data_IF_635544882298
#
_entry.id   IF_635544882298
#
_cell.length_a   1.000
_cell.length_b   1.000
_cell.length_c   1.000
_cell.angle_alpha   90.00
_cell.angle_beta   90.00
_cell.angle_gamma   90.00
#
_symmetry.space_group_name_H-M   'P 1'
#
loop_
_entity.id
_entity.type
_entity.pdbx_description
1 polymer ?
#
# COMPACT_ATOMS: atom_id res chain seq x y z
N UNK A 1 19.51 -11.00 -3.78
CA UNK A 1 20.34 -9.95 -3.58
C UNK A 1 19.49 -9.41 -5.08
N UNK A 2 18.84 -8.14 -4.94
CA UNK A 2 18.35 -7.88 -6.11
C UNK A 2 19.52 -7.18 -7.13
N UNK A 3 19.40 -7.66 -8.54
CA UNK A 3 20.35 -7.09 -9.24
C UNK A 3 19.36 -6.57 -10.98
N UNK A 4 19.96 -5.09 -10.82
CA UNK A 4 19.73 -4.05 -11.86
C UNK A 4 19.48 -4.76 -13.22
N UNK A 5 20.28 -5.69 -13.65
CA UNK A 5 20.68 -6.52 -14.88
C UNK A 5 19.46 -7.31 -14.98
N UNK A 6 18.99 -7.97 -14.19
CA UNK A 6 17.51 -8.93 -13.87
C UNK A 6 16.59 -8.02 -14.27
N UNK A 7 16.51 -6.57 -13.83
CA UNK A 7 15.14 -5.69 -14.01
C UNK A 7 14.75 -5.50 -15.33
N UNK A 8 15.66 -5.85 -16.67
CA UNK A 8 15.40 -4.76 -17.64
C UNK A 8 14.44 -6.12 -18.48
N UNK A 9 14.67 -7.26 -18.39
CA UNK A 9 13.59 -8.25 -18.44
C UNK A 9 12.44 -8.37 -17.18
N UNK A 10 12.36 -7.33 -16.35
CA UNK A 10 10.97 -7.56 -15.57
C UNK A 10 9.84 -6.68 -16.50
N UNK A 11 10.44 -5.48 -17.43
CA UNK A 11 9.47 -5.04 -18.10
C UNK A 11 8.55 -5.65 -18.97
N UNK A 12 8.43 -7.06 -19.23
CA UNK A 12 7.80 -7.91 -19.83
C UNK A 12 6.60 -8.34 -18.50
N UNK A 13 7.08 -8.29 -17.32
CA UNK A 13 5.96 -9.34 -16.25
C UNK A 13 5.77 -8.31 -15.70
N UNK A 14 6.17 -6.83 -15.26
CA UNK A 14 5.84 -6.09 -14.33
C UNK A 14 5.53 -4.57 -14.74
N UNK A 15 4.31 -3.67 -14.36
CA UNK A 15 3.95 -2.51 -15.08
C UNK A 15 4.51 -1.85 -13.74
N UNK A 16 5.20 -0.55 -13.93
CA UNK A 16 4.82 0.50 -12.75
C UNK A 16 4.03 0.73 -13.04
N UNK A 17 2.84 1.05 -12.05
CA UNK A 17 1.47 1.66 -12.35
C UNK A 17 1.67 2.86 -11.70
N UNK A 18 2.31 3.47 -10.41
CA UNK A 18 2.80 4.39 -10.13
C UNK A 18 3.65 4.67 -9.22
N UNK A 19 4.42 5.65 -8.89
CA UNK A 19 5.73 5.99 -7.99
C UNK A 19 5.32 6.96 -7.59
N UNK A 20 5.31 6.74 -6.22
CA UNK A 20 5.22 7.88 -4.75
C UNK A 20 6.47 8.31 -4.24
N UNK A 21 6.77 9.72 -4.04
CA UNK A 21 8.42 10.10 -3.77
C UNK A 21 8.11 10.97 -2.77
N UNK A 22 8.53 10.75 -1.32
CA UNK A 22 8.37 11.46 0.04
C UNK A 22 9.85 11.58 0.27
N UNK A 23 10.32 12.50 1.20
CA UNK A 23 11.42 12.54 1.44
C UNK A 23 12.18 11.46 2.21
N UNK A 24 11.51 10.61 2.80
CA UNK A 24 11.34 9.67 3.44
C UNK A 24 11.94 7.71 2.50
N UNK A 25 10.59 7.92 1.86
CA UNK A 25 10.80 6.94 1.42
C UNK A 25 10.00 7.16 -0.29
N UNK A 26 10.39 6.27 -1.50
CA UNK A 26 9.99 5.98 -2.56
C UNK A 26 9.67 4.84 -2.99
N UNK A 27 8.38 4.88 -3.05
CA UNK A 27 7.28 3.75 -3.08
C UNK A 27 7.25 3.63 -4.63
N UNK A 28 6.78 1.93 -4.99
CA UNK A 28 6.84 1.81 -6.38
C UNK A 28 5.38 1.10 -6.53
N UNK A 29 4.45 1.19 -6.68
CA UNK A 29 3.44 0.19 -7.33
C UNK A 29 3.68 -0.13 -8.59
N UNK A 30 3.47 -1.68 -8.41
CA UNK A 30 3.86 -2.72 -9.44
C UNK A 30 2.76 -3.32 -9.76
N UNK A 31 2.51 -3.96 -10.94
CA UNK A 31 1.52 -5.27 -11.19
C UNK A 31 1.84 -5.95 -12.13
N UNK A 32 1.98 -7.01 -11.64
CA UNK A 32 2.19 -8.20 -11.76
C UNK A 32 1.43 -8.94 -13.68
N UNK A 33 2.12 -8.36 -14.70
CA UNK A 33 1.01 -8.95 -15.95
C UNK A 33 0.78 -10.48 -16.08
N UNK A 34 1.14 -11.46 -15.75
CA UNK A 34 0.63 -12.50 -15.58
C UNK A 34 -0.18 -12.93 -14.40
N UNK A 35 -0.77 -12.83 -13.18
CA UNK A 35 -1.61 -12.48 -11.95
C UNK A 35 -2.53 -10.95 -11.99
N UNK A 36 -2.04 -9.93 -12.54
CA UNK A 36 -2.83 -9.00 -12.20
C UNK A 36 -2.90 -8.41 -10.90
N UNK A 37 -2.08 -8.79 -10.60
CA UNK A 37 -2.19 -8.65 -8.62
C UNK A 37 -0.93 -7.58 -8.53
N UNK A 38 -1.35 -6.58 -7.78
CA UNK A 38 -0.61 -5.18 -7.54
C UNK A 38 0.13 -5.18 -6.23
N UNK A 39 1.63 -5.28 -6.30
CA UNK A 39 2.64 -5.12 -5.58
C UNK A 39 3.24 -3.68 -5.56
N UNK A 40 4.06 -3.57 -4.33
CA UNK A 40 4.92 -2.12 -3.52
C UNK A 40 6.29 -2.35 -3.20
N UNK A 41 7.08 -1.81 -3.67
CA UNK A 41 7.75 -1.61 -3.32
C UNK A 41 8.69 -0.62 -2.75
N UNK A 42 9.01 -0.50 -1.35
CA UNK A 42 9.53 0.66 -1.13
C UNK A 42 10.87 0.63 -0.50
N UNK A 43 11.56 1.96 -0.91
CA UNK A 43 12.96 1.95 -0.58
C UNK A 43 13.00 3.15 0.74
N UNK A 44 13.80 2.91 1.64
CA UNK A 44 13.82 4.07 2.66
C UNK A 44 15.16 5.06 2.15
N UNK A 45 14.52 5.65 2.07
CA UNK A 45 16.28 7.16 1.80
C UNK A 45 17.00 7.22 2.92
N UNK A 46 16.87 7.01 4.09
CA UNK A 46 17.51 7.13 5.60
C UNK A 46 18.53 5.92 5.49
N UNK A 47 17.77 4.36 5.28
CA UNK A 47 18.65 3.58 5.79
C UNK A 47 19.36 2.61 4.39
N UNK A 48 18.39 3.49 3.40
CA UNK A 48 19.10 3.10 1.81
C UNK A 48 19.06 1.29 1.44
N UNK A 49 17.59 1.03 2.81
CA UNK A 49 17.33 -0.47 2.05
C UNK A 49 16.38 -0.56 1.63
N UNK A 50 15.68 -1.49 0.70
CA UNK A 50 14.50 -1.89 -0.18
C UNK A 50 13.59 -2.99 0.33
N UNK A 51 12.24 -2.74 0.51
CA UNK A 51 11.69 -3.92 1.05
C UNK A 51 10.24 -3.64 0.82
N UNK A 52 9.38 -4.89 0.47
CA UNK A 52 8.32 -5.10 0.51
C UNK A 52 7.16 -5.19 1.58
N UNK A 53 6.08 -4.07 1.71
CA UNK A 53 5.31 -4.26 2.98
C UNK A 53 5.05 -5.32 3.45
N UNK A 54 4.76 -5.88 3.96
CA UNK A 54 3.99 -7.43 4.71
C UNK A 54 3.03 -7.16 5.89
N UNK A 55 2.19 -7.57 5.89
CA UNK A 55 1.35 -7.57 6.86
C UNK A 55 1.44 -8.92 7.86
N UNK A 56 0.65 -9.17 8.90
CA UNK A 56 0.81 -10.30 10.03
C UNK A 56 0.70 -11.58 9.75
N UNK A 57 0.46 -11.76 7.85
CA UNK A 57 0.20 -12.98 7.33
C UNK A 57 1.38 -13.55 6.33
N UNK A 58 2.21 -12.50 6.28
CA UNK A 58 3.26 -12.65 4.83
C UNK A 58 2.39 -12.32 3.80
N UNK A 59 1.38 -11.69 3.81
CA UNK A 59 0.47 -11.00 2.72
C UNK A 59 1.58 -9.95 2.50
N UNK A 60 1.48 -9.33 1.20
CA UNK A 60 2.39 -8.47 0.74
C UNK A 60 1.19 -7.20 0.36
N UNK A 61 1.51 -6.04 1.16
CA UNK A 61 0.49 -4.64 0.76
C UNK A 61 0.78 -3.90 1.99
N UNK A 62 0.17 -2.92 1.83
CA UNK A 62 0.44 -1.79 2.50
C UNK A 62 -0.90 -1.55 3.69
N UNK A 63 -0.48 -1.89 5.17
CA UNK A 63 -1.67 -2.18 5.67
C UNK A 63 -1.63 -1.51 7.33
N UNK A 64 -2.76 -0.98 7.39
CA UNK A 64 -3.04 0.27 8.66
C UNK A 64 -3.65 -0.53 9.58
N UNK A 65 -3.46 -0.93 10.67
CA UNK A 65 -4.31 -1.14 11.66
C UNK A 65 -4.62 -3.08 11.51
N UNK A 66 -4.02 -3.55 10.19
CA UNK A 66 -4.44 -4.72 10.06
C UNK A 66 -5.12 -4.97 8.69
N UNK A 67 -5.40 -3.45 8.29
CA UNK A 67 -6.43 -3.75 6.79
C UNK A 67 -5.42 -3.03 6.06
N UNK A 68 -5.51 -3.89 4.55
CA UNK A 68 -5.24 -3.20 3.59
C UNK A 68 -5.81 -2.16 3.47
N UNK A 69 -4.59 -1.41 3.00
CA UNK A 69 -4.26 -0.05 2.90
C UNK A 69 -3.91 0.63 0.65
N UNK A 70 -4.46 1.10 -0.22
CA UNK A 70 -4.14 1.68 -1.38
C UNK A 70 -3.49 2.51 -1.42
N UNK A 71 -2.55 3.22 -1.15
CA UNK A 71 -2.01 4.07 -2.12
C UNK A 71 -2.38 4.83 -3.17
N UNK A 72 -2.86 5.56 -3.43
CA UNK A 72 -2.92 6.49 -4.45
C UNK A 72 -2.33 7.78 -4.97
N UNK A 73 -1.38 8.57 -4.17
CA UNK A 73 -1.00 9.56 -4.40
C UNK A 73 -0.14 10.05 -3.02
N UNK A 74 1.14 10.87 -3.43
CA UNK A 74 1.80 11.33 -2.40
C UNK A 74 1.71 12.77 -2.27
N UNK A 75 1.32 13.42 -0.52
CA UNK A 75 1.84 15.01 -0.91
C UNK A 75 2.26 15.54 0.44
N UNK A 76 3.32 16.66 0.49
CA UNK A 76 3.64 17.11 1.75
C UNK A 76 3.97 15.93 2.66
N UNK A 77 5.02 14.95 2.29
CA UNK A 77 5.29 13.77 3.43
C UNK A 77 3.88 12.77 3.83
N UNK A 78 2.33 13.20 2.75
CA UNK A 78 1.81 12.33 3.82
C UNK A 78 0.99 11.22 2.37
N UNK A 79 0.71 10.28 2.58
CA UNK A 79 0.23 9.25 1.53
C UNK A 79 -1.18 9.62 1.48
N UNK A 80 -1.91 9.56 0.49
CA UNK A 80 -3.17 9.60 0.43
C UNK A 80 -3.36 8.53 -0.15
N UNK A 81 -4.38 7.24 -0.03
CA UNK A 81 -4.87 6.70 -0.81
C UNK A 81 -6.69 6.01 -0.49
N UNK A 82 -6.83 5.17 0.32
CA UNK A 82 -8.22 4.63 0.34
C UNK A 82 -8.33 3.17 0.88
N UNK A 83 -9.11 2.57 1.57
CA UNK A 83 -9.43 1.06 2.34
C UNK A 83 -11.04 1.23 1.81
N UNK A 84 -11.29 -0.07 1.18
CA UNK A 84 -12.58 -0.34 0.81
C UNK A 84 -13.39 -0.83 1.65
N UNK A 85 -14.26 -0.91 1.38
CA UNK A 85 -15.54 -1.17 2.06
C UNK A 85 -15.38 -2.98 2.72
N UNK A 86 -15.36 -3.80 1.91
CA UNK A 86 -14.99 -4.98 2.08
C UNK A 86 -14.17 -5.46 2.99
N UNK A 87 -12.49 -4.97 3.18
CA UNK A 87 -11.48 -4.79 3.63
C UNK A 87 -11.49 -4.19 5.33
N UNK A 88 -12.74 -3.32 5.42
CA UNK A 88 -12.78 -3.04 7.18
C UNK A 88 -13.89 -3.71 7.66
N UNK A 89 -14.71 -4.35 6.88
CA UNK A 89 -15.86 -5.11 7.77
C UNK A 89 -15.47 -6.06 8.27
N UNK A 90 -14.74 -7.05 7.90
CA UNK A 90 -14.19 -8.41 8.49
C UNK A 90 -12.98 -8.00 9.16
N UNK A 91 -12.23 -7.25 9.66
CA UNK A 91 -10.90 -6.83 10.26
C UNK A 91 -11.22 -6.30 11.53
N UNK A 92 -10.68 -6.96 12.20
CA UNK A 92 -10.66 -6.44 14.14
C UNK A 92 -9.45 -4.86 14.09
N UNK A 93 -10.43 -3.88 14.40
CA UNK A 93 -9.64 -2.51 14.32
C UNK A 93 -9.49 -2.56 15.97
N UNK A 94 -8.34 -2.40 16.52
CA UNK A 94 -7.60 -2.22 17.51
C UNK A 94 -6.90 -0.68 18.17
N UNK A 95 -6.33 -0.57 17.12
CA UNK A 95 -5.49 0.82 17.90
C UNK A 95 -6.35 2.30 16.71
N UNK A 96 -6.66 2.34 16.08
CA UNK A 96 -6.99 3.42 15.78
C UNK A 96 -8.58 3.61 15.71
N UNK A 97 -9.04 4.74 16.37
CA UNK A 97 -10.12 4.85 17.09
C UNK A 97 -11.25 5.68 15.75
N UNK A 98 -10.32 6.26 15.00
CA UNK A 98 -11.26 6.77 13.63
C UNK A 98 -11.56 5.35 12.71
N UNK A 99 -10.60 4.78 12.28
CA UNK A 99 -11.02 3.42 11.89
C UNK A 99 -12.36 2.43 12.39
N UNK A 100 -12.17 2.89 13.79
CA UNK A 100 -13.64 1.57 14.71
C UNK A 100 -14.58 2.86 14.06
N UNK A 101 -14.73 3.96 14.38
CA UNK A 101 -15.79 4.69 14.09
C UNK A 101 -16.55 4.54 13.20
N UNK A 102 -15.34 4.87 11.66
CA UNK A 102 -16.03 4.50 10.31
C UNK A 102 -16.66 3.58 10.07
N UNK A 103 -15.91 2.03 10.79
CA UNK A 103 -16.15 0.64 10.73
C UNK A 103 -17.26 0.68 11.39
N UNK A 104 -17.48 1.01 12.45
CA UNK A 104 -19.31 0.81 12.97
C UNK A 104 -20.38 1.71 11.41
N UNK A 105 -20.46 2.23 10.93
CA UNK A 105 -21.10 3.32 9.80
C UNK A 105 -20.75 2.57 8.57
N UNK A 106 -19.44 1.62 8.25
CA UNK A 106 -19.72 1.46 6.64
C UNK A 106 -20.54 0.02 6.54
N UNK A 107 -21.14 -0.24 5.02
CA UNK A 107 -21.38 -0.88 4.76
C UNK A 107 -20.89 -1.65 3.28
N UNK A 108 -21.15 -2.71 2.72
CA UNK A 108 -20.46 -3.61 1.59
C UNK A 108 -20.23 -2.26 0.35
N UNK A 109 -21.75 -1.51 0.20
CA UNK A 109 -22.11 -0.65 -0.55
C UNK A 109 -21.88 0.96 -0.76
N UNK A 110 -20.88 1.12 0.45
CA UNK A 110 -20.44 2.20 1.07
C UNK A 110 -19.23 2.73 -0.23
N UNK A 111 -19.32 3.92 0.09
CA UNK A 111 -17.85 4.35 -1.12
C UNK A 111 -16.57 4.05 0.06
N UNK A 112 -15.01 3.62 -1.28
CA UNK A 112 -14.19 3.73 -0.46
C UNK A 112 -13.36 5.05 0.98
N UNK A 113 -13.31 4.31 1.90
CA UNK A 113 -12.91 5.42 2.93
C UNK A 113 -11.41 6.14 2.73
N UNK A 114 -11.54 7.22 2.16
CA UNK A 114 -10.00 7.75 1.88
C UNK A 114 -9.60 8.01 3.63
N UNK A 115 -8.09 7.86 3.66
CA UNK A 115 -7.38 7.52 4.41
C UNK A 115 -5.69 8.36 4.10
N UNK A 116 -5.54 9.34 4.41
CA UNK A 116 -4.07 10.02 4.72
C UNK A 116 -3.13 9.83 5.74
N UNK A 117 -2.28 8.92 5.64
CA UNK A 117 -0.92 9.34 6.48
C UNK A 117 0.05 9.75 6.80
N UNK A 118 0.66 10.25 7.98
CA UNK A 118 1.81 10.95 7.98
C UNK A 118 2.95 10.03 8.06
N UNK A 119 3.85 10.34 7.21
CA UNK A 119 5.17 9.48 7.44
C UNK A 119 6.40 10.22 7.56
#
# INVERSE_FOLDING_TARGET
MYDFDKMDKWNEYYLVNNIFNTDKYLILSLQNGLMGKLQYLIYDKTSKDCFTPTGQSDNKGFYIDGIIFYPLYTCDNRIVGYIKPEDLIDQEITKIKELQIIKNEIKLESNPVLVIISL
#
